data_IF_543447378562
#
_entry.id   IF_543447378562
#
_cell.length_a   1.000
_cell.length_b   1.000
_cell.length_c   1.000
_cell.angle_alpha   90.00
_cell.angle_beta   90.00
_cell.angle_gamma   90.00
#
_symmetry.space_group_name_H-M   'P 1'
#
loop_
_entity.id
_entity.type
_entity.pdbx_description
1 polymer ?
#
# COMPACT_ATOMS: atom_id res chain seq x y z
N UNK A 1 41.29 -17.94 40.11
CA UNK A 1 41.40 -16.72 39.65
C UNK A 1 41.31 -16.06 38.66
N UNK A 2 39.89 -15.52 38.41
CA UNK A 2 39.35 -14.62 38.15
C UNK A 2 39.54 -13.52 37.43
N UNK A 3 38.76 -13.10 36.35
CA UNK A 3 37.47 -12.80 36.41
C UNK A 3 37.69 -12.54 34.40
N UNK A 4 36.26 -13.12 34.92
CA UNK A 4 35.36 -12.88 33.53
C UNK A 4 34.65 -11.31 33.32
N UNK A 5 34.97 -10.68 32.15
CA UNK A 5 34.73 -9.56 31.64
C UNK A 5 33.70 -9.80 30.45
N UNK A 6 32.40 -10.44 30.50
CA UNK A 6 31.18 -10.26 29.18
C UNK A 6 30.96 -8.73 29.44
N UNK A 7 31.85 -8.81 27.83
CA UNK A 7 30.76 -7.48 27.39
C UNK A 7 29.52 -8.11 26.80
N UNK A 8 28.68 -7.89 27.49
CA UNK A 8 27.23 -7.72 27.04
C UNK A 8 27.33 -6.57 25.96
N UNK A 9 27.10 -6.67 24.60
CA UNK A 9 26.44 -6.09 23.83
C UNK A 9 25.06 -6.17 23.68
N UNK A 10 24.14 -4.94 24.40
CA UNK A 10 22.48 -5.18 24.32
C UNK A 10 22.03 -4.51 22.64
N UNK A 11 21.10 -5.66 22.07
CA UNK A 11 20.62 -5.31 20.80
C UNK A 11 20.13 -4.21 20.21
N UNK A 12 20.80 -3.61 19.24
CA UNK A 12 20.00 -2.30 18.69
C UNK A 12 18.46 -3.32 18.39
N UNK A 13 18.01 -3.22 18.75
CA UNK A 13 16.33 -3.47 18.60
C UNK A 13 15.85 -1.82 18.78
N UNK A 14 16.04 -0.92 18.45
CA UNK A 14 14.80 0.43 18.83
C UNK A 14 15.20 0.97 17.49
N UNK A 15 14.82 1.70 16.54
CA UNK A 15 12.91 2.35 16.64
C UNK A 15 12.18 2.11 15.50
N UNK A 16 12.02 1.15 14.71
CA UNK A 16 11.16 0.97 13.81
C UNK A 16 9.55 0.98 14.19
N UNK A 17 9.16 1.29 15.27
CA UNK A 17 7.81 0.89 15.83
C UNK A 17 6.96 2.12 15.29
N UNK A 18 7.32 3.21 15.74
CA UNK A 18 6.43 4.55 15.00
C UNK A 18 5.99 4.90 13.86
N UNK A 19 6.47 4.39 13.27
CA UNK A 19 6.51 4.15 11.58
C UNK A 19 5.43 3.70 11.09
N UNK A 20 5.46 2.85 11.58
CA UNK A 20 4.36 1.20 11.36
C UNK A 20 2.70 1.70 11.47
N UNK A 21 2.68 2.77 12.79
CA UNK A 21 1.72 2.90 13.35
C UNK A 21 0.37 3.95 12.38
N UNK A 22 1.24 4.76 11.54
CA UNK A 22 0.64 5.94 11.26
C UNK A 22 0.06 5.32 9.46
N UNK A 23 1.10 4.02 8.65
CA UNK A 23 0.78 4.00 7.29
C UNK A 23 -0.34 2.92 7.81
N UNK A 24 -0.95 2.05 8.56
CA UNK A 24 -1.53 1.21 9.41
C UNK A 24 -3.04 1.83 9.24
N UNK A 25 -2.75 3.27 10.13
CA UNK A 25 -4.17 4.43 10.51
C UNK A 25 -4.52 4.71 8.79
N UNK A 26 -3.77 5.39 7.71
CA UNK A 26 -3.81 5.51 6.68
C UNK A 26 -4.60 4.76 5.93
N UNK A 27 -3.95 3.42 5.94
CA UNK A 27 -5.00 2.10 5.40
C UNK A 27 -6.41 1.96 5.60
N UNK A 28 -6.72 2.39 6.75
CA UNK A 28 -7.87 1.98 7.27
C UNK A 28 -9.00 2.91 7.52
N UNK A 29 -8.37 4.26 6.70
CA UNK A 29 -9.39 5.69 6.66
C UNK A 29 -10.34 4.88 5.65
N UNK A 30 -11.72 5.34 6.20
CA UNK A 30 -12.76 5.00 4.73
C UNK A 30 -12.60 5.70 3.55
N UNK A 31 -12.79 4.95 2.40
CA UNK A 31 -12.57 6.10 0.74
C UNK A 31 -13.82 6.93 0.36
N UNK A 32 -13.78 8.09 -0.09
CA UNK A 32 -14.50 8.86 -0.70
C UNK A 32 -14.29 8.38 -1.83
N UNK A 33 -15.73 8.75 -2.24
CA UNK A 33 -15.82 8.57 -3.95
C UNK A 33 -14.83 8.96 -5.28
N UNK A 34 -14.51 10.57 -4.33
CA UNK A 34 -13.44 10.97 -5.26
C UNK A 34 -12.18 10.01 -5.49
N UNK A 35 -11.94 9.54 -4.65
CA UNK A 35 -11.00 8.65 -4.48
C UNK A 35 -10.53 7.23 -5.38
N UNK A 36 -12.07 6.97 -5.06
CA UNK A 36 -12.51 5.18 -5.73
C UNK A 36 -12.57 6.39 -7.55
N UNK A 37 -13.10 7.25 -7.98
CA UNK A 37 -12.87 7.69 -9.29
C UNK A 37 -11.67 8.00 -9.38
N UNK A 38 -10.70 8.33 -8.50
CA UNK A 38 -9.08 8.61 -9.33
C UNK A 38 -8.65 7.03 -9.35
N UNK A 39 -9.22 5.92 -8.49
CA UNK A 39 -8.56 4.88 -9.33
C UNK A 39 -9.02 4.58 -9.98
N UNK A 40 -10.01 4.51 -10.59
CA UNK A 40 -10.46 4.50 -11.92
C UNK A 40 -10.21 4.75 -12.65
N UNK A 41 -9.43 5.92 -12.73
CA UNK A 41 -8.95 6.92 -13.83
C UNK A 41 -8.26 6.07 -14.08
N UNK A 42 -6.82 6.00 -12.84
CA UNK A 42 -5.60 5.26 -12.96
C UNK A 42 -5.54 3.73 -13.66
N UNK A 43 -6.60 3.51 -13.37
CA UNK A 43 -7.04 1.40 -13.93
C UNK A 43 -6.92 1.94 -15.39
N UNK A 44 -7.95 2.77 -15.78
CA UNK A 44 -8.33 3.22 -17.37
C UNK A 44 -7.12 3.65 -17.75
N UNK A 45 -5.88 4.28 -17.47
CA UNK A 45 -5.04 4.66 -18.03
C UNK A 45 -3.90 3.51 -18.26
N UNK A 46 -3.77 2.46 -17.42
CA UNK A 46 -3.17 1.54 -17.30
C UNK A 46 -3.35 0.62 -18.63
N UNK A 47 -5.08 0.33 -18.83
CA UNK A 47 -5.56 -0.58 -19.45
C UNK A 47 -5.02 -0.28 -20.99
N UNK A 48 -5.51 1.50 -20.66
CA UNK A 48 -4.81 2.39 -21.98
C UNK A 48 -3.33 1.92 -22.94
N UNK A 49 -2.31 1.92 -22.00
CA UNK A 49 -1.20 1.95 -21.97
C UNK A 49 -0.18 0.59 -22.17
N UNK A 50 -1.65 -0.82 -22.05
CA UNK A 50 -1.36 -2.04 -22.00
C UNK A 50 -0.84 -2.48 -21.01
N UNK A 51 -0.53 -1.92 -20.02
CA UNK A 51 -0.32 -2.86 -18.51
C UNK A 51 -1.49 -3.70 -18.10
N UNK A 52 -2.69 -3.06 -17.82
CA UNK A 52 -3.88 -4.18 -17.91
C UNK A 52 -4.59 -4.79 -18.94
N UNK A 53 -4.77 -5.82 -18.91
CA UNK A 53 -6.03 -6.34 -19.99
C UNK A 53 -7.21 -5.75 -20.11
N UNK A 54 -8.46 -6.22 -20.57
CA UNK A 54 -9.91 -5.66 -20.04
C UNK A 54 -10.34 -6.38 -18.97
N UNK A 55 -9.98 -7.68 -19.09
CA UNK A 55 -10.25 -8.31 -17.92
C UNK A 55 -10.27 -8.14 -16.51
N UNK A 56 -8.66 -7.89 -16.31
CA UNK A 56 -7.96 -7.23 -15.00
C UNK A 56 -8.50 -5.85 -14.76
N UNK A 57 -8.91 -4.83 -16.22
CA UNK A 57 -9.10 -3.72 -15.83
C UNK A 57 -10.42 -3.44 -15.03
N UNK A 58 -11.53 -4.65 -15.53
CA UNK A 58 -12.89 -5.16 -15.17
C UNK A 58 -12.69 -5.81 -14.05
N UNK A 59 -11.96 -6.64 -13.14
CA UNK A 59 -11.87 -6.94 -11.79
C UNK A 59 -11.57 -6.21 -10.88
N UNK A 60 -10.94 -5.29 -11.46
CA UNK A 60 -9.75 -4.19 -10.59
C UNK A 60 -10.73 -2.86 -10.73
N UNK A 61 -11.31 -2.32 -11.64
CA UNK A 61 -12.36 -1.35 -11.32
C UNK A 61 -13.81 -1.43 -10.53
N UNK A 62 -14.14 -2.64 -10.28
CA UNK A 62 -15.26 -3.11 -9.95
C UNK A 62 -14.84 -3.52 -8.41
N UNK A 63 -13.26 -3.71 -7.96
CA UNK A 63 -12.71 -3.47 -6.80
C UNK A 63 -12.72 -2.35 -6.37
N UNK A 64 -12.48 -1.49 -7.14
CA UNK A 64 -11.78 0.13 -6.95
C UNK A 64 -13.67 0.50 -6.31
N UNK A 65 -14.57 0.69 -7.11
CA UNK A 65 -16.06 0.54 -6.54
C UNK A 65 -16.49 0.02 -5.49
N UNK A 66 -15.90 -1.40 -4.98
CA UNK A 66 -16.49 -1.55 -4.20
C UNK A 66 -15.34 -1.25 -2.62
N UNK A 67 -14.60 -0.61 -2.86
CA UNK A 67 -13.73 -0.67 -1.90
C UNK A 67 -14.26 0.43 -0.67
N UNK A 68 -14.19 0.27 0.83
CA UNK A 68 -14.39 0.98 1.88
C UNK A 68 -13.40 1.53 2.70
N UNK A 69 -12.11 1.08 2.27
CA UNK A 69 -10.80 1.94 3.16
C UNK A 69 -10.33 1.47 2.00
N UNK A 70 -8.83 2.60 2.22
CA UNK A 70 -7.95 3.54 1.01
C UNK A 70 -6.98 2.00 1.07
N UNK A 71 -6.31 1.13 1.95
CA UNK A 71 -5.86 -0.18 1.79
C UNK A 71 -6.50 -0.59 0.36
N UNK A 72 -7.73 -1.47 0.39
CA UNK A 72 -7.98 -1.65 -0.54
C UNK A 72 -8.02 -1.32 -1.92
N UNK A 73 -7.71 0.33 -1.93
CA UNK A 73 -7.71 0.76 -2.91
C UNK A 73 -5.94 0.97 -3.73
N UNK A 74 -4.85 1.15 -2.49
CA UNK A 74 -3.60 0.98 -2.18
C UNK A 74 -3.41 -0.49 -2.97
N UNK A 75 -3.67 -1.68 -3.11
CA UNK A 75 -3.69 -3.10 -3.19
C UNK A 75 -4.13 -3.01 -4.82
N UNK A 76 -5.39 -2.63 -5.42
CA UNK A 76 -5.42 -2.70 -6.33
C UNK A 76 -4.35 -1.79 -7.46
N UNK A 77 -3.52 -1.15 -7.28
CA UNK A 77 -2.88 -0.84 -7.69
C UNK A 77 -1.32 -0.32 -7.81
N UNK A 78 -1.01 -1.49 -6.43
CA UNK A 78 0.39 -1.95 -5.98
C UNK A 78 1.42 -2.26 -7.11
N UNK A 79 1.29 -2.92 -8.08
CA UNK A 79 1.80 -3.64 -9.37
C UNK A 79 1.59 -2.39 -10.47
N UNK A 80 0.88 -1.11 -10.91
CA UNK A 80 1.51 -0.17 -11.33
C UNK A 80 2.58 0.71 -11.46
N UNK A 81 2.95 0.98 -12.65
CA UNK A 81 3.70 2.14 -12.68
C UNK A 81 3.61 3.32 -12.12
N UNK A 82 4.11 4.02 -11.21
CA UNK A 82 3.98 5.51 -10.61
C UNK A 82 3.41 6.32 -11.34
N UNK A 83 4.07 6.38 -12.88
CA UNK A 83 3.82 7.46 -13.60
C UNK A 83 2.89 7.77 -14.50
N UNK A 84 1.80 7.01 -14.38
CA UNK A 84 0.55 7.21 -14.59
C UNK A 84 -0.79 8.00 -13.80
N UNK A 85 -0.32 8.66 -12.46
CA UNK A 85 -0.31 9.67 -11.92
C UNK A 85 -0.26 11.06 -12.63
#
# INVERSE_FOLDING_TARGET
MEIVLRATAPAALSSNRSMRDGAGVHRDLRVSDAERQAVARRLERALRDGTLTIVEFDDRVAGAYAAKNRGELEDLTEDLPPDLW
#
